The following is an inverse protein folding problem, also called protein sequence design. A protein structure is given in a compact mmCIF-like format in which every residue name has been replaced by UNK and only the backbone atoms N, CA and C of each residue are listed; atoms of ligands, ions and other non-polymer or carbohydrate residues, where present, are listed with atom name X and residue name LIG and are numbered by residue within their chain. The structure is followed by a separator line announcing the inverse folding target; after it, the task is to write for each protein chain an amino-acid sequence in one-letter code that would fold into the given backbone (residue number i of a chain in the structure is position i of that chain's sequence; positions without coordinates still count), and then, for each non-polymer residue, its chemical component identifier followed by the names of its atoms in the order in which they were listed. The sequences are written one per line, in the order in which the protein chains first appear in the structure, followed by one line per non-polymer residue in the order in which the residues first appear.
data_IF_369744335072
#
_entry.id   IF_369744335072
#
_cell.length_a   1.000
_cell.length_b   1.000
_cell.length_c   1.000
_cell.angle_alpha   90.00
_cell.angle_beta   90.00
_cell.angle_gamma   90.00
#
_symmetry.space_group_name_H-M   'P 1'
#
loop_
_entity.id
_entity.type
_entity.pdbx_description
1 polymer ?
#
# COMPACT_ATOMS: atom_id res chain seq x y z
N UNK A 1 8.22 0.32 -12.19
CA UNK A 1 6.75 0.73 -12.07
C UNK A 1 6.17 0.31 -10.93
N UNK A 2 6.89 -0.44 -9.81
CA UNK A 2 6.53 -0.91 -8.58
C UNK A 2 6.49 0.59 -7.75
N UNK A 3 7.81 1.06 -8.29
CA UNK A 3 8.19 2.53 -7.41
C UNK A 3 7.26 3.76 -6.87
N UNK A 4 6.15 4.26 -7.78
CA UNK A 4 5.27 4.94 -7.19
C UNK A 4 4.60 4.14 -6.00
N UNK A 5 4.44 2.93 -6.10
CA UNK A 5 3.31 2.06 -5.04
C UNK A 5 3.96 2.26 -3.89
N UNK A 6 5.56 2.39 -3.49
CA UNK A 6 6.41 2.74 -2.75
C UNK A 6 6.26 4.12 -2.38
N UNK A 7 6.34 4.66 -2.76
CA UNK A 7 6.32 6.28 -2.95
C UNK A 7 4.67 6.51 -1.74
N UNK A 8 3.86 6.11 -2.66
CA UNK A 8 2.24 6.16 -1.85
C UNK A 8 1.74 5.52 -1.01
N UNK A 9 2.54 4.15 -0.44
CA UNK A 9 1.92 2.96 0.76
C UNK A 9 3.32 4.46 1.91
N UNK A 10 4.61 5.38 1.62
CA UNK A 10 5.09 5.81 2.48
C UNK A 10 4.01 7.48 2.59
N UNK A 11 3.35 7.91 1.65
CA UNK A 11 2.70 8.82 1.82
C UNK A 11 1.52 8.71 2.99
N UNK A 12 1.02 7.67 2.52
CA UNK A 12 0.12 6.97 3.26
C UNK A 12 0.35 7.07 5.12
N UNK A 13 1.52 6.69 4.79
CA UNK A 13 2.21 6.79 6.90
C UNK A 13 2.30 8.00 7.04
N UNK A 14 2.84 9.19 5.81
CA UNK A 14 3.26 10.54 6.20
C UNK A 14 2.21 10.88 6.65
N UNK A 15 1.03 10.89 6.08
CA UNK A 15 -0.38 11.65 6.11
C UNK A 15 -0.45 12.13 7.40
N UNK A 16 -0.87 13.12 7.88
CA UNK A 16 -1.26 12.79 9.24
C UNK A 16 -2.86 12.91 9.85
N UNK A 17 -3.46 12.39 10.77
CA UNK A 17 -5.04 12.20 10.69
C UNK A 17 -6.01 13.22 10.34
N UNK A 18 -6.40 14.08 9.80
CA UNK A 18 -7.57 15.24 9.96
C UNK A 18 -8.27 15.00 11.12
N UNK A 19 -8.80 16.95 11.63
CA UNK A 19 -8.86 17.33 13.02
C UNK A 19 -10.58 16.45 13.15
N UNK A 20 -10.94 15.43 12.94
CA UNK A 20 -11.93 14.71 13.01
C UNK A 20 -12.41 13.58 14.66
N UNK A 21 -13.47 13.36 15.11
CA UNK A 21 -13.65 13.12 16.05
C UNK A 21 -14.78 11.70 16.14
N UNK A 22 -14.74 11.22 16.93
CA UNK A 22 -15.83 9.76 17.16
C UNK A 22 -15.48 8.68 15.81
N UNK A 23 -16.50 8.41 15.37
CA UNK A 23 -16.75 7.73 14.45
C UNK A 23 -15.82 8.11 12.69
N UNK A 24 -15.79 9.19 12.45
CA UNK A 24 -15.41 9.42 10.91
C UNK A 24 -13.68 9.75 11.71
N UNK A 25 -13.47 9.86 12.65
CA UNK A 25 -11.70 9.34 13.02
C UNK A 25 -11.64 7.77 13.16
N UNK A 26 -12.31 6.51 12.99
CA UNK A 26 -12.18 5.64 13.08
C UNK A 26 -12.56 5.26 11.70
N UNK A 27 -12.93 5.73 10.99
CA UNK A 27 -13.09 5.59 9.35
C UNK A 27 -12.07 6.16 8.90
N UNK A 28 -11.62 6.79 8.69
CA UNK A 28 -10.49 7.58 8.38
C UNK A 28 -9.02 6.80 8.44
N UNK A 29 -8.87 6.21 10.08
CA UNK A 29 -7.83 5.77 10.40
C UNK A 29 -8.17 3.89 9.31
N UNK A 30 -9.13 3.43 9.10
CA UNK A 30 -9.35 2.21 8.54
C UNK A 30 -9.07 2.65 7.47
N UNK A 31 -9.78 3.20 6.58
CA UNK A 31 -9.29 4.04 5.15
C UNK A 31 -7.72 3.69 4.78
N UNK A 32 -7.09 4.69 5.52
CA UNK A 32 -5.61 4.76 5.80
C UNK A 32 -4.98 2.91 5.53
N UNK A 33 -5.04 2.35 6.78
CA UNK A 33 -5.03 0.87 6.81
C UNK A 33 -4.84 0.29 5.74
N UNK A 34 -5.98 0.58 5.09
CA UNK A 34 -6.07 -0.18 3.52
C UNK A 34 -5.55 0.19 2.48
N UNK A 35 -5.47 1.70 2.15
CA UNK A 35 -4.90 2.22 1.15
C UNK A 35 -3.31 1.90 1.81
N UNK A 36 -2.98 1.93 2.32
CA UNK A 36 -1.79 1.36 2.99
C UNK A 36 -1.50 -0.12 2.37
N UNK A 37 -2.08 -0.90 2.45
CA UNK A 37 -2.03 -2.30 2.20
C UNK A 37 -2.09 -2.73 1.07
N UNK A 38 -3.07 -1.88 0.30
CA UNK A 38 -2.97 -2.25 -1.31
C UNK A 38 -1.84 -1.31 -1.89
N UNK A 39 -1.24 -0.49 -1.48
CA UNK A 39 0.12 -0.09 -1.97
C UNK A 39 1.43 -0.73 -1.89
N UNK A 40 1.03 -1.10 -0.10
CA UNK A 40 2.37 -2.19 0.45
C UNK A 40 2.11 -3.01 -0.43
N UNK A 41 1.27 -3.81 -0.98
CA UNK A 41 1.18 -5.20 -1.27
C UNK A 41 2.05 -5.37 -2.87
N UNK A 42 1.70 -4.30 -3.80
CA UNK A 42 1.93 -4.04 -5.41
C UNK A 42 3.31 -3.29 -5.37
N UNK A 43 3.55 -2.25 -3.96
CA UNK A 43 4.97 -1.49 -4.22
C UNK A 43 6.05 -2.80 -3.45
N UNK A 44 5.76 -3.59 -2.90
CA UNK A 44 6.68 -4.93 -2.53
C UNK A 44 7.16 -6.21 -3.69
N UNK A 45 6.13 -6.06 -4.69
CA UNK A 45 5.82 -6.94 -5.43
C UNK A 45 7.44 -6.65 -6.58
N UNK A 46 7.89 -7.99 -6.98
CA UNK A 46 8.55 -8.53 -8.19
C UNK A 46 8.19 -8.19 -9.38
N UNK A 47 8.05 -7.35 -10.62
CA UNK A 47 7.59 -7.01 -11.15
C UNK A 47 8.61 -7.21 -12.37
N UNK A 48 7.79 -8.31 -13.60
CA UNK A 48 8.50 -8.45 -14.70
C UNK A 48 7.48 -8.46 -15.86
N UNK A 49 8.00 -7.89 -16.88
CA UNK A 49 6.87 -8.40 -18.49
C UNK A 49 7.45 -9.79 -18.56
N UNK A 50 6.10 -10.51 -19.40
CA UNK A 50 6.47 -11.89 -20.04
C UNK A 50 5.38 -11.67 -21.36
N UNK A 51 6.29 -12.12 -22.72
CA UNK A 51 5.08 -11.45 -23.68
C UNK A 51 4.24 -9.83 -23.61
N UNK A 52 2.95 -10.05 -23.55
CA UNK A 52 1.92 -9.25 -23.20
C UNK A 52 1.66 -9.23 -22.08
N UNK A 53 2.07 -10.02 -21.10
CA UNK A 53 1.73 -10.16 -19.85
C UNK A 53 2.74 -9.12 -18.58
N UNK A 54 1.88 -8.50 -17.73
CA UNK A 54 2.89 -7.96 -16.49
C UNK A 54 2.11 -8.70 -15.35
N UNK A 55 3.64 -9.62 -14.87
CA UNK A 55 3.57 -10.65 -13.69
C UNK A 55 4.21 -9.66 -12.55
N UNK A 56 3.55 -9.67 -11.28
CA UNK A 56 3.60 -9.20 -10.23
C UNK A 56 3.82 -10.41 -9.34
N UNK A 57 5.13 -10.89 -8.77
CA UNK A 57 4.93 -11.73 -7.78
C UNK A 57 5.49 -11.18 -6.35
N UNK A 58 4.97 -11.72 -5.23
CA UNK A 58 4.85 -11.10 -3.86
C UNK A 58 5.01 -12.32 -3.36
N UNK A 59 5.96 -12.41 -2.35
CA UNK A 59 6.78 -13.65 -1.43
C UNK A 59 5.43 -13.02 -0.41
N UNK A 60 5.13 -14.42 0.04
CA UNK A 60 4.13 -14.04 1.13
C UNK A 60 4.32 -15.38 2.48
N UNK A 61 5.66 -15.56 1.99
CA UNK A 61 6.56 -16.43 3.33
C UNK A 61 6.86 -15.28 4.18
N UNK A 62 7.52 -15.72 5.40
CA UNK A 62 8.33 -15.12 7.05
C UNK A 62 9.65 -15.49 6.34
N UNK A 63 10.65 -15.26 7.33
CA UNK A 63 10.84 -13.93 8.41
C UNK A 63 12.27 -13.59 8.68
N UNK A 64 12.60 -12.10 8.82
CA UNK A 64 13.50 -12.16 10.17
C UNK A 64 13.01 -11.70 11.03
#
# INVERSE_FOLDING_TARGET
MVARFRERAAAVKRRGLPPVEGAERKAFMLQAQTDFMDFAIIGDANARLEGTKLILEIDLGKNE
#
